data_IF_257870286745
#
_entry.id   IF_257870286745
#
_cell.length_a   1.000
_cell.length_b   1.000
_cell.length_c   1.000
_cell.angle_alpha   90.00
_cell.angle_beta   90.00
_cell.angle_gamma   90.00
#
_symmetry.space_group_name_H-M   'P 1'
#
loop_
_entity.id
_entity.type
_entity.pdbx_description
1 polymer ?
#
# COMPACT_ATOMS: atom_id res chain seq x y z
N UNK A 1 -23.51 -2.96 13.49
CA UNK A 1 -24.48 -3.91 14.67
C UNK A 1 -24.07 -5.22 14.35
N UNK A 2 -23.50 -6.06 15.07
CA UNK A 2 -23.33 -7.23 14.16
C UNK A 2 -23.59 -8.26 15.36
N UNK A 3 -24.01 -9.82 14.83
CA UNK A 3 -24.11 -11.06 15.39
C UNK A 3 -22.91 -11.99 15.92
N UNK A 4 -22.33 -12.29 16.69
CA UNK A 4 -21.61 -13.43 16.75
C UNK A 4 -22.52 -14.65 17.04
N UNK A 5 -21.65 -15.63 16.37
CA UNK A 5 -21.74 -16.61 16.54
C UNK A 5 -20.70 -17.84 16.58
N UNK A 6 -20.23 -18.58 17.92
CA UNK A 6 -19.67 -19.50 17.97
C UNK A 6 -20.02 -20.85 18.43
N UNK A 7 -19.42 -21.93 17.61
CA UNK A 7 -19.49 -23.32 17.69
C UNK A 7 -18.53 -24.22 17.55
N UNK A 8 -18.44 -24.53 18.64
CA UNK A 8 -16.50 -25.38 18.50
C UNK A 8 -15.79 -24.60 17.82
N UNK A 9 -15.34 -25.47 16.60
CA UNK A 9 -13.86 -24.72 16.04
C UNK A 9 -14.80 -23.60 14.72
N UNK A 10 -16.07 -23.34 14.85
CA UNK A 10 -16.54 -22.40 13.91
C UNK A 10 -16.68 -20.72 14.63
N UNK A 11 -16.48 -19.82 14.25
CA UNK A 11 -17.06 -18.33 14.53
C UNK A 11 -17.58 -17.85 13.12
N UNK A 12 -18.62 -17.37 13.62
CA UNK A 12 -19.61 -16.61 12.12
C UNK A 12 -19.71 -15.27 12.94
N UNK A 13 -19.42 -14.08 12.21
CA UNK A 13 -19.50 -13.10 12.59
C UNK A 13 -21.09 -11.86 11.37
N UNK A 14 -22.13 -11.81 11.88
CA UNK A 14 -22.97 -11.30 11.08
C UNK A 14 -23.46 -10.10 11.00
N UNK A 15 -22.83 -8.52 10.31
CA UNK A 15 -23.47 -7.61 10.74
C UNK A 15 -23.85 -6.94 9.34
N UNK A 16 -23.91 -5.38 9.51
CA UNK A 16 -24.30 -4.69 8.65
C UNK A 16 -23.59 -3.29 9.32
N UNK A 17 -22.66 -2.57 7.94
CA UNK A 17 -22.71 -1.44 8.47
C UNK A 17 -23.56 -0.65 7.76
N UNK A 18 -23.92 0.88 8.38
CA UNK A 18 -24.74 1.48 7.64
C UNK A 18 -24.00 3.13 7.80
N UNK A 19 -23.68 3.64 6.47
CA UNK A 19 -22.60 5.15 6.70
C UNK A 19 -23.98 5.97 6.01
N UNK A 20 -23.95 7.52 6.52
CA UNK A 20 -24.62 8.78 6.26
C UNK A 20 -23.45 9.64 5.67
N UNK A 21 -23.87 9.82 4.42
CA UNK A 21 -22.27 10.62 4.11
C UNK A 21 -23.51 12.36 3.91
N UNK A 22 -23.61 13.46 4.11
CA UNK A 22 -23.70 14.24 4.10
C UNK A 22 -22.54 15.44 3.05
N UNK A 23 -22.77 15.50 1.96
CA UNK A 23 -21.85 16.44 1.14
C UNK A 23 -22.38 17.56 1.01
N UNK A 24 -21.77 18.85 1.57
CA UNK A 24 -22.36 19.95 2.24
C UNK A 24 -21.69 20.88 0.60
N UNK A 25 -20.50 20.69 -0.06
CA UNK A 25 -19.97 21.18 -1.32
C UNK A 25 -21.09 20.44 -2.36
N UNK A 26 -21.50 19.51 -2.67
CA UNK A 26 -22.52 18.81 -3.53
C UNK A 26 -23.94 19.11 -2.97
N UNK A 27 -24.34 19.65 -2.63
CA UNK A 27 -25.82 19.97 -1.16
C UNK A 27 -26.55 18.36 -1.90
N UNK A 28 -25.62 17.36 -1.63
CA UNK A 28 -26.09 15.82 -1.24
C UNK A 28 -26.07 15.41 0.01
N UNK A 29 -26.96 14.41 0.01
CA UNK A 29 -26.99 13.25 1.45
C UNK A 29 -27.53 11.83 0.82
N UNK A 30 -26.10 11.24 1.21
CA UNK A 30 -26.48 9.49 0.38
C UNK A 30 -26.73 8.82 1.65
N UNK A 31 -26.96 8.05 1.60
CA UNK A 31 -27.29 6.85 3.05
C UNK A 31 -26.56 5.00 2.22
N UNK A 32 -25.54 4.64 2.94
CA UNK A 32 -24.98 3.50 2.18
C UNK A 32 -25.25 2.33 3.20
N UNK A 33 -25.47 1.23 2.39
CA UNK A 33 -25.65 -0.14 3.29
C UNK A 33 -24.60 -1.02 2.80
N UNK A 34 -23.90 -1.67 3.79
CA UNK A 34 -22.66 -2.83 3.74
C UNK A 34 -22.75 -3.61 3.77
N UNK A 35 -22.55 -4.83 3.32
CA UNK A 35 -22.38 -6.38 4.59
C UNK A 35 -21.25 -6.09 5.64
N UNK A 36 -21.18 -6.75 6.26
CA UNK A 36 -20.08 -7.18 7.46
C UNK A 36 -19.68 -8.11 7.84
N UNK A 37 -19.94 -9.49 7.55
CA UNK A 37 -19.97 -11.10 7.03
C UNK A 37 -18.63 -11.43 7.54
N UNK A 38 -17.99 -12.07 8.31
CA UNK A 38 -16.67 -12.89 8.40
C UNK A 38 -17.32 -14.18 9.04
N UNK A 39 -16.67 -15.35 8.40
CA UNK A 39 -16.30 -16.28 9.13
C UNK A 39 -14.79 -16.96 8.90
N UNK A 40 -14.63 -17.53 10.21
CA UNK A 40 -13.23 -18.81 10.41
C UNK A 40 -13.29 -19.88 11.15
N UNK A 41 -12.89 -20.68 9.81
CA UNK A 41 -12.90 -22.44 11.22
C UNK A 41 -11.40 -22.63 11.00
N UNK A 42 -11.49 -23.38 12.16
CA UNK A 42 -10.14 -24.33 12.21
C UNK A 42 -10.18 -25.45 11.85
N UNK A 43 -9.16 -25.31 10.50
CA UNK A 43 -9.31 -26.99 10.40
C UNK A 43 -8.36 -28.05 10.76
N UNK A 44 -7.14 -27.39 11.25
CA UNK A 44 -6.13 -28.28 12.19
C UNK A 44 -5.46 -27.71 13.00
N UNK A 45 -6.51 -27.14 14.37
CA UNK A 45 -6.01 -26.51 15.49
C UNK A 45 -5.62 -24.88 15.22
N UNK A 46 -4.10 -24.86 15.94
CA UNK A 46 -3.42 -23.45 15.26
C UNK A 46 -2.52 -23.59 14.01
N UNK A 47 -2.68 -24.74 13.24
CA UNK A 47 -1.81 -24.61 12.36
C UNK A 47 -2.98 -23.92 11.20
N UNK A 48 -3.74 -24.33 10.43
CA UNK A 48 -4.77 -23.72 9.71
C UNK A 48 -6.38 -23.45 10.29
N UNK A 49 -6.28 -22.25 9.72
CA UNK A 49 -7.34 -21.60 10.28
C UNK A 49 -8.40 -21.18 9.00
N UNK A 50 -9.16 -21.41 8.03
CA UNK A 50 -9.51 -21.36 6.91
C UNK A 50 -10.78 -19.89 7.85
N UNK A 51 -10.90 -18.97 6.58
CA UNK A 51 -11.52 -17.53 7.18
C UNK A 51 -11.93 -17.48 5.39
N UNK A 52 -13.08 -16.50 5.88
CA UNK A 52 -13.82 -15.33 4.30
C UNK A 52 -14.46 -14.91 4.81
N UNK A 53 -14.79 -14.06 3.97
CA UNK A 53 -16.21 -12.97 4.20
C UNK A 53 -16.88 -12.38 2.94
N UNK A 54 -17.55 -11.56 3.67
CA UNK A 54 -17.65 -10.13 2.46
C UNK A 54 -17.93 -9.01 3.55
N UNK A 55 -17.36 -7.55 3.06
CA UNK A 55 -17.09 -6.61 4.00
C UNK A 55 -17.52 -5.44 2.79
N UNK A 56 -18.03 -4.37 3.49
CA UNK A 56 -17.81 -3.32 2.25
C UNK A 56 -17.91 -1.88 3.31
N UNK A 57 -17.21 -0.96 2.71
CA UNK A 57 -17.21 0.30 3.20
C UNK A 57 -17.22 1.87 2.82
N UNK A 58 -16.97 2.74 3.49
CA UNK A 58 -17.24 3.96 2.64
C UNK A 58 -16.32 4.65 3.11
N UNK A 59 -15.04 5.41 2.15
CA UNK A 59 -13.16 5.76 2.82
C UNK A 59 -13.70 6.85 2.18
N UNK A 60 -13.32 7.99 3.06
CA UNK A 60 -13.15 8.99 3.33
C UNK A 60 -11.82 9.39 2.94
N UNK A 61 -11.87 9.77 1.62
CA UNK A 61 -10.98 10.37 1.05
C UNK A 61 -10.45 11.86 1.55
N UNK A 62 -9.13 12.18 1.69
CA UNK A 62 -8.31 13.37 2.40
C UNK A 62 -7.25 14.00 1.57
N UNK A 63 -7.21 15.09 1.30
CA UNK A 63 -5.74 15.91 0.78
C UNK A 63 -4.63 15.13 1.63
N UNK A 64 -4.80 14.95 2.74
CA UNK A 64 -3.87 14.75 3.54
C UNK A 64 -3.31 13.51 3.71
N UNK A 65 -4.05 12.32 3.31
CA UNK A 65 -3.60 11.24 2.74
C UNK A 65 -3.53 10.90 1.60
N UNK A 66 -4.01 11.74 0.23
CA UNK A 66 -2.89 11.51 -0.86
C UNK A 66 -1.97 12.56 -0.81
N UNK A 67 -1.56 13.18 -0.06
CA UNK A 67 0.02 14.18 -0.06
C UNK A 67 0.50 13.58 0.83
N UNK A 68 0.40 12.35 1.40
CA UNK A 68 1.56 11.27 2.31
C UNK A 68 1.70 10.43 1.51
N UNK A 69 1.16 9.39 0.30
CA UNK A 69 0.86 8.84 -0.36
C UNK A 69 2.22 9.06 -1.83
N UNK A 70 1.24 10.40 -2.20
CA UNK A 70 2.11 10.93 -3.26
C UNK A 70 2.58 12.37 -3.10
N UNK A 71 3.42 12.67 -2.57
CA UNK A 71 4.01 14.13 -2.15
C UNK A 71 3.81 15.20 -3.18
N UNK A 72 4.01 14.63 -4.39
CA UNK A 72 3.65 15.49 -5.68
C UNK A 72 2.38 15.96 -6.23
N UNK A 73 1.39 15.63 -5.58
CA UNK A 73 0.34 15.79 -5.88
C UNK A 73 -0.21 17.38 -5.90
N UNK A 74 -0.88 17.88 -6.88
CA UNK A 74 -1.64 19.27 -7.21
C UNK A 74 -2.19 19.93 -5.60
N UNK A 75 -2.47 21.21 -5.62
CA UNK A 75 -2.97 21.83 -4.15
C UNK A 75 -4.52 21.60 -4.22
N UNK A 76 -4.49 21.31 -5.72
CA UNK A 76 -6.04 21.81 -6.10
C UNK A 76 -6.66 20.34 -6.70
N UNK A 77 -6.95 19.50 -5.72
CA UNK A 77 -7.84 18.12 -5.92
C UNK A 77 -9.33 18.60 -5.96
N UNK A 78 -9.90 17.81 -6.73
CA UNK A 78 -11.59 17.72 -5.96
C UNK A 78 -11.39 16.03 -5.60
N UNK A 79 -11.71 16.05 -4.43
CA UNK A 79 -12.03 15.27 -3.64
C UNK A 79 -12.86 14.71 -3.37
N UNK A 80 -13.52 13.27 -3.33
CA UNK A 80 -14.95 12.32 -3.13
C UNK A 80 -14.46 10.95 -2.68
N UNK A 81 -15.51 10.63 -1.51
CA UNK A 81 -14.88 9.70 -0.95
C UNK A 81 -15.17 8.41 -2.21
N UNK A 82 -14.54 7.23 -1.86
CA UNK A 82 -14.14 6.00 -2.66
C UNK A 82 -15.15 4.80 -1.56
N UNK A 83 -16.34 4.34 -2.55
CA UNK A 83 -17.26 3.54 -1.81
C UNK A 83 -17.23 2.18 -2.63
N UNK A 84 -16.27 1.34 -1.49
CA UNK A 84 -16.09 -0.40 -1.52
C UNK A 84 -17.52 -0.67 -1.15
N UNK A 85 -17.72 -0.94 -2.40
CA UNK A 85 -19.54 -1.83 -2.50
C UNK A 85 -18.99 -3.06 -1.84
N UNK A 86 -18.10 -3.62 -2.27
CA UNK A 86 -18.21 -5.26 -1.59
C UNK A 86 -15.87 -5.80 -1.65
N UNK A 87 -15.73 -6.11 -0.83
CA UNK A 87 -14.86 -7.33 -0.44
C UNK A 87 -15.15 -8.36 -0.41
N UNK A 88 -15.01 -8.97 -1.19
CA UNK A 88 -15.03 -10.63 -1.06
C UNK A 88 -14.06 -11.55 -0.22
N UNK A 89 -13.69 -11.70 0.76
CA UNK A 89 -12.90 -12.62 0.54
C UNK A 89 -12.11 -14.23 1.05
N UNK A 90 -11.81 -14.63 0.69
CA UNK A 90 -11.14 -16.15 1.10
C UNK A 90 -9.71 -16.52 1.89
N UNK A 91 -9.37 -17.21 3.04
CA UNK A 91 -8.05 -17.45 3.24
C UNK A 91 -7.37 -18.11 4.13
N UNK A 92 -6.49 -18.35 4.58
CA UNK A 92 -6.11 -19.41 5.24
C UNK A 92 -4.79 -18.58 6.24
N UNK A 93 -4.48 -19.24 7.29
CA UNK A 93 -3.74 -18.51 8.07
C UNK A 93 -3.82 -19.57 9.43
N UNK A 94 -2.10 -19.62 10.00
CA UNK A 94 -1.85 -20.56 11.24
C UNK A 94 -0.40 -20.33 11.47
N UNK A 95 -0.13 -21.09 12.07
CA UNK A 95 1.18 -21.20 12.73
C UNK A 95 1.98 -22.71 12.66
N UNK A 96 3.37 -22.71 11.60
CA UNK A 96 3.71 -24.12 10.97
C UNK A 96 4.66 -24.52 12.26
N UNK A 97 5.00 -23.47 13.18
CA UNK A 97 5.02 -23.94 14.26
C UNK A 97 4.95 -22.69 15.18
N UNK A 98 5.84 -22.31 16.85
CA UNK A 98 5.52 -21.51 17.84
C UNK A 98 6.68 -19.84 16.69
N UNK A 99 7.22 -20.25 15.70
CA UNK A 99 8.07 -19.32 15.41
C UNK A 99 7.89 -18.74 14.33
N UNK A 100 6.71 -19.73 13.36
CA UNK A 100 6.96 -19.41 11.89
C UNK A 100 4.76 -19.34 11.86
N UNK A 101 4.37 -18.34 11.53
CA UNK A 101 3.27 -17.74 10.98
C UNK A 101 3.25 -17.45 9.50
N UNK A 102 1.60 -17.89 9.01
CA UNK A 102 1.54 -17.14 8.05
C UNK A 102 0.08 -17.22 7.22
N UNK A 103 -0.17 -16.29 6.67
CA UNK A 103 -1.38 -16.06 5.95
C UNK A 103 -1.45 -16.04 4.61
N UNK A 104 -2.61 -16.63 3.89
CA UNK A 104 -2.31 -16.46 2.13
C UNK A 104 -4.08 -15.93 2.05
N UNK A 105 -4.25 -15.15 1.49
CA UNK A 105 -5.48 -14.34 1.76
C UNK A 105 -6.18 -13.99 -0.11
N UNK A 106 -6.79 -14.47 -0.76
CA UNK A 106 -7.78 -13.85 -2.28
C UNK A 106 -8.91 -13.01 -1.60
N UNK A 107 -9.03 -12.35 -2.55
CA UNK A 107 -10.16 -10.80 -2.09
C UNK A 107 -10.29 -10.65 -4.04
N UNK A 108 -11.84 -10.36 -3.90
CA UNK A 108 -12.04 -10.17 -4.90
C UNK A 108 -13.26 -8.98 -4.52
N UNK A 109 -12.54 -7.26 -4.78
CA UNK A 109 -13.18 -6.02 -4.58
C UNK A 109 -13.74 -5.29 -5.85
N UNK A 110 -14.67 -4.34 -4.86
CA UNK A 110 -15.75 -3.97 -6.02
C UNK A 110 -15.44 -2.33 -5.41
N UNK A 111 -15.43 -1.31 -5.98
CA UNK A 111 -14.91 0.12 -5.65
C UNK A 111 -15.50 0.63 -6.66
N UNK A 112 -16.43 1.63 -5.91
CA UNK A 112 -17.24 2.72 -6.99
C UNK A 112 -16.23 3.69 -6.50
N UNK A 113 -16.05 5.36 -7.70
CA UNK A 113 -15.29 6.44 -7.14
C UNK A 113 -13.31 5.65 -6.96
N UNK A 114 -13.28 4.72 -7.24
CA UNK A 114 -11.69 4.55 -7.04
C UNK A 114 -10.52 5.72 -7.37
N UNK A 115 -9.54 6.35 -6.08
CA UNK A 115 -8.67 7.19 -6.62
C UNK A 115 -8.01 6.55 -7.17
N UNK A 116 -7.42 7.07 -8.69
CA UNK A 116 -6.30 6.90 -8.98
C UNK A 116 -5.44 7.78 -9.18
N UNK A 117 -3.90 8.32 -8.98
CA UNK A 117 -3.16 9.16 -9.22
C UNK A 117 -2.45 9.35 -10.75
N UNK A 118 -2.64 10.42 -11.58
CA UNK A 118 -3.02 10.22 -12.60
C UNK A 118 -1.57 11.73 -12.77
N UNK A 119 -0.37 12.05 -14.01
CA UNK A 119 0.47 12.84 -14.25
C UNK A 119 -0.28 13.75 -14.55
N UNK A 120 -0.29 15.01 -14.20
CA UNK A 120 -0.66 16.09 -14.57
C UNK A 120 -0.61 16.45 -16.19
N UNK A 121 -1.55 16.67 -17.41
CA UNK A 121 -0.83 17.12 -18.23
C UNK A 121 0.45 18.77 -18.45
N UNK A 122 1.20 18.48 -19.18
CA UNK A 122 2.14 19.45 -19.38
C UNK A 122 1.57 20.63 -20.21
N UNK A 123 1.29 22.05 -19.97
CA UNK A 123 0.18 23.28 -20.61
C UNK A 123 1.42 23.95 -21.43
N UNK A 124 1.29 23.78 -22.71
CA UNK A 124 1.93 24.70 -23.58
C UNK A 124 1.58 26.49 -23.27
N UNK A 125 2.75 27.28 -23.45
CA UNK A 125 3.00 28.41 -22.55
C UNK A 125 2.45 28.01 -21.19
N UNK A 126 3.07 27.38 -20.24
CA UNK A 126 2.44 27.47 -18.68
C UNK A 126 2.95 28.84 -18.02
N UNK A 127 2.36 28.66 -16.96
CA UNK A 127 2.93 30.27 -16.38
C UNK A 127 3.67 29.51 -15.15
N UNK A 128 2.73 28.77 -14.49
CA UNK A 128 3.07 28.16 -12.92
C UNK A 128 3.63 26.89 -13.32
N UNK A 129 4.63 26.61 -12.33
CA UNK A 129 5.49 25.48 -12.14
C UNK A 129 4.49 23.80 -11.89
N UNK A 130 3.65 24.07 -11.21
CA UNK A 130 2.79 22.75 -11.64
C UNK A 130 2.14 22.35 -12.88
N UNK A 131 2.09 23.55 -14.13
CA UNK A 131 1.84 23.02 -15.29
C UNK A 131 2.75 22.81 -16.66
N UNK A 132 4.21 21.99 -16.01
CA UNK A 132 5.25 21.82 -16.72
C UNK A 132 5.11 20.42 -16.75
N UNK A 133 4.17 19.45 -16.25
CA UNK A 133 3.94 17.95 -16.00
C UNK A 133 5.21 17.58 -14.68
N UNK A 134 4.96 18.32 -13.88
CA UNK A 134 5.56 17.73 -12.45
C UNK A 134 4.95 18.01 -11.00
N UNK A 135 3.31 17.69 -11.32
CA UNK A 135 2.67 17.35 -10.02
C UNK A 135 1.29 16.40 -10.82
N UNK A 136 0.79 15.93 -9.87
CA UNK A 136 -0.42 14.75 -10.13
C UNK A 136 -1.60 15.05 -9.67
N UNK A 137 -2.37 14.75 -10.58
CA UNK A 137 -4.14 14.31 -10.39
C UNK A 137 -4.31 13.59 -9.88
N UNK A 138 -5.81 13.87 -9.05
CA UNK A 138 -6.85 12.34 -8.43
C UNK A 138 -7.83 12.33 -9.62
N UNK A 139 -7.51 11.23 -10.13
CA UNK A 139 -8.98 10.67 -10.98
C UNK A 139 -9.77 9.82 -10.52
N UNK A 140 -11.20 9.72 -10.78
CA UNK A 140 -11.94 8.27 -10.03
C UNK A 140 -12.24 7.49 -11.43
N UNK A 141 -12.51 6.44 -10.88
CA UNK A 141 -13.46 5.11 -11.41
C UNK A 141 -13.56 4.12 -10.74
N UNK A 142 -14.68 3.11 -11.41
CA UNK A 142 -15.14 2.29 -11.02
C UNK A 142 -14.39 0.95 -11.15
N UNK A 143 -13.52 0.05 -9.90
CA UNK A 143 -12.64 -0.68 -10.25
C UNK A 143 -12.87 -1.60 -9.61
N UNK A 144 -12.87 -2.72 -10.11
CA UNK A 144 -12.85 -4.08 -9.92
C UNK A 144 -11.36 -5.00 -9.86
N UNK A 145 -10.52 -4.80 -8.78
CA UNK A 145 -9.64 -5.66 -8.02
C UNK A 145 -9.59 -7.49 -7.47
N UNK A 146 -9.23 -7.91 -8.32
CA UNK A 146 -8.49 -9.19 -7.98
C UNK A 146 -7.18 -9.30 -7.37
N UNK A 147 -7.43 -9.83 -5.85
CA UNK A 147 -6.15 -9.78 -4.88
C UNK A 147 -5.18 -11.40 -4.55
N UNK A 148 -4.22 -11.30 -4.70
CA UNK A 148 -3.68 -12.31 -3.95
C UNK A 148 -2.31 -12.00 -2.93
N UNK A 149 -2.87 -12.32 -1.76
CA UNK A 149 -1.43 -11.77 -0.80
C UNK A 149 -1.21 -13.17 -0.14
N UNK A 150 0.18 -12.95 -0.02
CA UNK A 150 1.05 -13.62 1.66
C UNK A 150 2.16 -13.46 2.02
N UNK A 151 1.76 -13.58 3.33
CA UNK A 151 2.42 -13.30 4.68
C UNK A 151 2.90 -14.33 5.16
N UNK A 152 4.45 -14.00 5.78
CA UNK A 152 5.57 -15.57 6.38
C UNK A 152 5.85 -14.30 7.37
N UNK A 153 5.81 -14.86 8.70
CA UNK A 153 6.29 -14.08 9.91
C UNK A 153 7.24 -15.42 10.31
N UNK A 154 8.61 -15.08 10.69
CA UNK A 154 9.41 -16.07 11.11
C UNK A 154 10.47 -15.12 12.73
N UNK A 155 9.88 -15.83 13.57
CA UNK A 155 10.40 -15.17 15.23
C UNK A 155 11.35 -16.18 15.57
N UNK A 156 12.58 -16.77 15.23
CA UNK A 156 13.57 -17.47 15.25
C UNK A 156 14.32 -17.18 16.39
N UNK A 157 14.05 -17.14 17.76
CA UNK A 157 14.39 -16.89 19.11
C UNK A 157 14.06 -15.16 18.78
N UNK A 158 14.79 -14.73 20.11
CA UNK A 158 14.77 -13.42 20.57
C UNK A 158 15.70 -11.99 19.38
N UNK A 159 16.59 -12.94 18.81
CA UNK A 159 17.28 -12.21 18.25
C UNK A 159 17.18 -12.33 16.61
N UNK A 160 16.35 -12.58 16.30
CA UNK A 160 15.82 -13.02 14.34
C UNK A 160 14.69 -13.00 14.46
N UNK A 161 14.82 -12.02 13.45
CA UNK A 161 12.93 -11.50 13.27
C UNK A 161 13.04 -11.14 11.53
N UNK A 162 12.28 -12.23 10.69
CA UNK A 162 11.63 -12.12 9.48
C UNK A 162 10.35 -12.07 9.43
N UNK A 163 10.29 -10.60 8.53
CA UNK A 163 8.89 -10.31 7.69
C UNK A 163 8.60 -10.87 6.41
N UNK A 164 8.12 -11.32 5.54
CA UNK A 164 8.05 -11.31 3.77
C UNK A 164 6.25 -11.37 3.78
N UNK A 165 6.16 -10.16 3.06
CA UNK A 165 5.17 -10.15 1.94
C UNK A 165 4.86 -10.05 1.19
N UNK A 166 4.40 -10.24 -0.11
CA UNK A 166 4.05 -10.07 -1.60
C UNK A 166 2.37 -10.07 -1.70
N UNK A 167 1.92 -9.26 -2.20
CA UNK A 167 0.73 -9.00 -3.21
C UNK A 167 1.01 -9.06 -4.91
N UNK A 168 -0.58 -9.92 -5.18
CA UNK A 168 -0.23 -9.93 -6.85
C UNK A 168 -1.85 -9.35 -7.32
N UNK A 169 -2.01 -8.21 -7.99
CA UNK A 169 -3.23 -7.44 -8.01
C UNK A 169 -3.50 -7.40 -9.78
N UNK A 170 -4.95 -7.88 -9.86
CA UNK A 170 -5.47 -7.64 -11.32
C UNK A 170 -6.82 -7.07 -11.60
N UNK A 171 -6.70 -5.46 -12.18
CA UNK A 171 -6.94 -4.46 -11.77
C UNK A 171 -8.56 -4.60 -13.24
N UNK A 172 -9.25 -4.41 -13.21
CA UNK A 172 -10.56 -3.76 -13.74
C UNK A 172 -11.02 -2.20 -14.25
N UNK A 173 -10.87 -1.50 -15.06
CA UNK A 173 -11.50 0.22 -15.04
C UNK A 173 -12.47 0.14 -15.78
N UNK A 174 -13.46 0.76 -15.75
CA UNK A 174 -14.95 1.30 -15.99
C UNK A 174 -14.53 2.15 -17.19
N UNK A 175 -13.83 3.21 -16.71
CA UNK A 175 -13.61 4.25 -17.93
C UNK A 175 -12.37 5.16 -17.95
N UNK A 176 -11.51 4.95 -17.03
CA UNK A 176 -10.12 4.93 -17.30
C UNK A 176 -9.32 3.40 -18.35
N UNK A 177 -8.23 4.14 -18.88
CA UNK A 177 -8.08 3.27 -19.95
C UNK A 177 -6.81 1.96 -19.71
N UNK A 178 -6.46 2.69 -18.04
CA UNK A 178 -5.92 2.30 -16.80
C UNK A 178 -5.75 2.04 -15.35
N UNK A 179 -5.74 1.31 -14.94
CA UNK A 179 -5.38 1.54 -12.99
C UNK A 179 -4.14 2.10 -12.74
N UNK A 180 -4.39 3.89 -13.17
CA UNK A 180 -2.93 4.57 -13.28
C UNK A 180 -2.21 4.64 -12.00
N UNK A 181 -1.15 4.55 -12.09
CA UNK A 181 -0.16 4.08 -10.67
C UNK A 181 -0.19 3.01 -9.52
N UNK A 182 -0.89 2.35 -10.36
CA UNK A 182 -1.52 1.08 -9.45
C UNK A 182 -0.24 -0.31 -9.71
N UNK A 183 0.18 -0.78 -8.76
CA UNK A 183 0.89 -1.72 -9.32
C UNK A 183 0.63 -3.30 -9.48
N UNK A 184 1.01 -4.03 -10.22
CA UNK A 184 0.45 -5.45 -10.68
C UNK A 184 1.17 -6.21 -9.33
N UNK A 185 2.17 -5.85 -8.96
CA UNK A 185 3.19 -6.80 -7.82
C UNK A 185 3.28 -5.84 -6.56
N UNK A 186 3.47 -6.50 -5.84
CA UNK A 186 4.14 -5.57 -4.59
C UNK A 186 4.69 -6.98 -3.92
N UNK A 187 5.97 -6.33 -2.87
CA UNK A 187 6.70 -7.51 -2.01
C UNK A 187 7.46 -6.75 -1.27
N UNK A 188 7.93 -7.13 0.28
CA UNK A 188 8.27 -6.74 1.26
C UNK A 188 9.00 -7.82 1.74
N UNK A 189 10.80 -7.96 2.17
CA UNK A 189 10.60 -8.17 3.23
C UNK A 189 11.87 -7.81 4.09
N UNK A 190 11.25 -8.22 5.80
CA UNK A 190 12.10 -6.98 6.44
C UNK A 190 13.08 -7.92 7.26
N UNK A 191 14.02 -7.88 7.77
CA UNK A 191 15.29 -8.79 8.33
C UNK A 191 15.91 -7.96 9.58
N UNK A 192 15.33 -8.16 11.14
CA UNK A 192 16.76 -7.57 11.77
C UNK A 192 17.07 -9.06 12.64
N UNK A 193 18.05 -8.64 12.95
CA UNK A 193 19.10 -9.67 13.68
C UNK A 193 19.96 -9.33 14.80
N UNK A 194 20.10 -9.79 16.39
CA UNK A 194 20.96 -9.50 17.09
C UNK A 194 22.01 -10.18 17.13
N UNK A 195 22.76 -9.88 16.24
CA UNK A 195 23.88 -10.86 16.26
C UNK A 195 24.67 -11.67 17.47
N UNK A 196 24.74 -10.01 18.59
CA UNK A 196 25.50 -10.35 19.68
C UNK A 196 24.93 -9.29 20.42
N UNK A 197 25.33 -9.37 22.15
CA UNK A 197 24.63 -8.44 23.04
C UNK A 197 24.72 -7.04 22.44
N UNK A 198 25.89 -6.48 21.57
CA UNK A 198 26.53 -5.76 20.93
C UNK A 198 25.95 -4.92 19.64
N UNK A 199 26.04 -6.37 18.63
CA UNK A 199 25.83 -5.75 17.32
C UNK A 199 24.43 -6.00 16.92
N UNK A 200 24.09 -5.33 15.93
CA UNK A 200 22.67 -5.75 15.30
C UNK A 200 22.85 -4.92 14.12
N UNK A 201 21.78 -5.91 13.09
CA UNK A 201 21.68 -5.71 12.06
C UNK A 201 20.19 -5.78 11.41
N UNK A 202 20.49 -5.35 10.39
CA UNK A 202 19.11 -5.31 9.72
C UNK A 202 19.03 -5.28 8.01
N UNK A 203 18.20 -5.80 7.36
CA UNK A 203 17.90 -5.16 5.90
C UNK A 203 16.20 -5.15 5.46
N UNK A 204 16.40 -4.30 4.75
CA UNK A 204 14.95 -4.16 4.12
C UNK A 204 15.07 -4.28 2.58
N UNK A 205 13.95 -5.37 1.85
CA UNK A 205 13.49 -5.03 0.23
C UNK A 205 12.22 -4.49 0.01
N UNK A 206 12.54 -3.77 -0.75
CA UNK A 206 10.63 -3.78 -1.60
C UNK A 206 10.74 -4.11 -3.09
N UNK A 207 10.21 -4.77 -3.29
CA UNK A 207 9.49 -4.59 -4.90
C UNK A 207 8.51 -4.12 -5.34
N UNK A 208 8.51 -3.40 -6.02
CA UNK A 208 6.89 -2.82 -6.92
C UNK A 208 7.36 -3.25 -8.37
N UNK A 209 5.84 -3.71 -8.94
CA UNK A 209 6.08 -4.40 -10.28
C UNK A 209 5.43 -3.01 -11.15
N UNK A 210 5.02 -3.34 -12.49
CA UNK A 210 5.24 -1.99 -13.47
C UNK A 210 3.76 -1.47 -12.89
N UNK A 211 3.95 0.08 -13.59
CA UNK A 211 3.13 0.69 -13.15
C UNK A 211 2.64 1.32 -14.71
N UNK A 212 1.28 1.70 -14.76
CA UNK A 212 0.72 3.15 -15.90
C UNK A 212 0.77 4.26 -15.18
N UNK A 213 0.89 5.33 -16.58
CA UNK A 213 0.98 6.41 -15.73
C UNK A 213 0.21 7.67 -17.52
N UNK A 214 -0.53 7.99 -17.58
CA UNK A 214 -0.56 9.03 -18.83
C UNK A 214 0.42 10.32 -18.89
N UNK A 215 0.98 10.26 -19.87
CA UNK A 215 1.77 11.76 -20.62
C UNK A 215 0.45 12.44 -21.46
N UNK A 216 0.03 13.66 -21.09
CA UNK A 216 -0.75 14.74 -22.09
C UNK A 216 -0.06 15.25 -21.96
N UNK A 217 -0.64 17.17 -23.27
CA UNK A 217 -0.11 18.10 -23.38
C UNK A 217 -1.24 18.86 -23.83
N UNK A 218 -1.56 19.85 -22.88
CA UNK A 218 -2.92 20.72 -22.86
C UNK A 218 -1.92 22.01 -23.44
N UNK A 219 -3.18 22.90 -24.44
CA UNK A 219 -2.89 24.25 -24.85
C UNK A 219 -1.88 24.28 -26.15
N UNK A 220 -1.73 23.09 -26.81
CA UNK A 220 -1.21 23.02 -28.12
C UNK A 220 -2.46 23.56 -29.14
N UNK A 221 -1.91 24.26 -30.45
CA UNK A 221 -2.80 24.16 -31.41
C UNK A 221 -3.45 23.21 -32.17
N UNK A 222 -1.92 22.11 -31.76
CA UNK A 222 -2.11 20.55 -32.40
C UNK A 222 -2.29 19.58 -31.48
N UNK A 223 -3.68 18.63 -31.45
CA UNK A 223 -4.36 17.82 -30.98
C UNK A 223 -2.92 16.88 -30.78
N UNK A 224 -2.54 16.72 -29.39
CA UNK A 224 -1.47 15.82 -28.99
C UNK A 224 -1.99 14.56 -28.54
N UNK A 225 -2.52 13.72 -28.91
CA UNK A 225 -2.72 11.96 -28.26
C UNK A 225 -2.08 11.96 -26.69
N UNK A 226 -3.18 12.21 -25.94
CA UNK A 226 -2.27 10.98 -24.85
C UNK A 226 -1.58 10.32 -24.95
N UNK A 227 -0.87 9.33 -24.27
CA UNK A 227 -0.04 8.75 -24.64
C UNK A 227 0.21 7.90 -23.19
N UNK A 228 -0.28 6.13 -23.04
CA UNK A 228 0.60 5.72 -21.84
C UNK A 228 1.54 5.19 -21.90
N UNK A 229 2.33 5.97 -20.29
CA UNK A 229 3.65 5.87 -20.21
C UNK A 229 3.67 4.44 -19.04
N UNK A 230 5.17 3.30 -19.42
CA UNK A 230 5.15 3.01 -18.72
C UNK A 230 6.49 2.95 -17.70
N UNK A 231 6.15 2.75 -16.17
CA UNK A 231 6.94 2.71 -14.90
C UNK A 231 7.38 1.64 -14.68
N UNK A 232 8.78 1.05 -15.34
CA UNK A 232 9.33 -0.13 -14.97
C UNK A 232 9.17 -0.44 -13.40
N UNK A 233 9.24 -1.84 -13.34
CA UNK A 233 9.61 -2.60 -12.02
C UNK A 233 10.82 -2.23 -11.39
N UNK A 234 10.52 -2.14 -10.15
CA UNK A 234 11.97 -1.95 -9.38
C UNK A 234 12.01 -2.92 -8.44
N UNK A 235 13.14 -2.84 -7.22
CA UNK A 235 13.25 -3.20 -6.08
C UNK A 235 13.99 -2.55 -5.54
N UNK A 236 14.15 -2.14 -3.89
CA UNK A 236 14.82 -1.46 -3.41
C UNK A 236 15.95 -1.87 -2.22
N UNK A 237 16.58 -2.26 -1.96
CA UNK A 237 18.01 -2.86 -0.65
C UNK A 237 18.43 -1.97 0.10
N UNK A 238 17.87 -2.02 1.40
CA UNK A 238 18.35 -1.09 2.28
C UNK A 238 18.78 -2.38 3.31
N UNK A 239 20.05 -1.97 4.32
CA UNK A 239 20.80 -2.39 5.42
C UNK A 239 21.01 -1.36 6.09
N UNK A 240 21.49 -1.83 7.65
CA UNK A 240 22.13 -1.13 8.75
C UNK A 240 23.02 -2.34 9.35
N UNK A 241 23.79 -1.49 10.16
CA UNK A 241 24.41 -2.52 11.32
C UNK A 241 24.96 -1.45 11.87
N UNK A 242 24.39 -1.42 13.20
CA UNK A 242 24.81 -1.23 15.05
C UNK A 242 25.53 -1.57 15.60
N UNK A 243 25.94 -0.60 16.59
CA UNK A 243 26.89 -1.77 17.99
C UNK A 243 26.59 -0.38 19.04
N UNK A 244 25.88 -1.21 20.11
CA UNK A 244 25.76 -0.65 21.31
C UNK A 244 27.26 -0.94 22.04
N UNK A 245 27.57 0.23 22.62
CA UNK A 245 28.69 0.61 23.24
C UNK A 245 28.64 0.02 24.84
N UNK A 246 27.71 0.48 25.07
CA UNK A 246 27.06 0.72 26.34
C UNK A 246 25.37 0.72 26.33
N UNK A 247 24.92 0.77 27.19
CA UNK A 247 22.99 1.03 27.68
C UNK A 247 22.71 2.32 27.30
N UNK A 248 23.56 3.03 26.92
CA UNK A 248 23.21 4.61 26.93
C UNK A 248 23.98 5.16 25.39
N UNK A 249 24.58 4.32 24.52
CA UNK A 249 25.56 5.12 23.72
C UNK A 249 25.37 3.93 22.64
N UNK A 250 24.91 4.18 21.32
CA UNK A 250 24.89 3.01 19.82
C UNK A 250 25.37 3.83 18.90
N UNK A 251 25.80 3.43 18.11
CA UNK A 251 26.82 3.47 16.68
C UNK A 251 25.87 2.87 15.64
N UNK A 252 25.51 3.72 14.37
CA UNK A 252 24.94 2.77 13.72
C UNK A 252 25.41 3.23 12.31
N UNK A 253 25.83 2.41 11.08
CA UNK A 253 25.83 3.06 9.34
C UNK A 253 24.50 2.35 9.14
N UNK A 254 24.14 2.99 7.95
CA UNK A 254 22.95 2.51 7.15
C UNK A 254 22.97 2.99 5.48
N UNK A 255 22.78 1.86 4.66
CA UNK A 255 23.10 2.15 3.11
C UNK A 255 21.79 2.17 2.88
N UNK A 256 21.00 3.20 1.84
CA UNK A 256 19.95 2.87 1.12
C UNK A 256 19.74 2.94 -0.56
N UNK A 257 19.15 2.61 -0.79
CA UNK A 257 19.71 1.76 -2.31
C UNK A 257 20.88 0.67 -2.87
N UNK A 258 21.43 -0.16 -1.99
CA UNK A 258 22.50 -1.04 -2.03
C UNK A 258 22.64 -1.22 -3.51
N UNK A 259 21.53 -1.26 -4.08
CA UNK A 259 21.62 -1.94 -5.67
C UNK A 259 21.90 -0.91 -6.56
N UNK A 260 21.79 -0.04 -6.25
CA UNK A 260 21.93 1.91 -6.68
C UNK A 260 21.11 1.98 -8.39
N UNK A 261 19.59 0.87 -7.62
CA UNK A 261 19.12 1.42 -8.84
C UNK A 261 18.68 2.55 -9.38
N UNK A 262 18.68 3.00 -10.58
CA UNK A 262 17.86 4.30 -10.68
C UNK A 262 16.35 4.16 -10.68
N UNK A 263 15.96 4.26 -10.76
CA UNK A 263 14.01 4.26 -10.70
C UNK A 263 13.12 5.22 -10.58
N UNK A 264 12.40 5.37 -10.91
CA UNK A 264 11.20 6.24 -10.44
C UNK A 264 9.81 5.81 -9.92
N UNK A 265 9.66 6.00 -8.84
CA UNK A 265 8.24 5.79 -8.09
C UNK A 265 7.13 6.91 -8.52
N UNK A 266 7.48 7.45 -9.38
CA UNK A 266 6.34 8.66 -9.69
C UNK A 266 7.30 9.03 -11.20
N UNK A 267 5.95 8.99 -12.40
CA UNK A 267 6.32 9.67 -13.46
C UNK A 267 7.23 10.95 -13.16
N UNK A 268 8.55 11.09 -14.13
CA UNK A 268 9.41 12.18 -13.83
C UNK A 268 10.05 13.02 -12.23
N UNK A 269 9.89 11.82 -11.50
CA UNK A 269 10.03 11.85 -10.14
C UNK A 269 11.37 10.49 -9.70
N UNK A 270 12.31 10.50 -10.43
CA UNK A 270 13.89 9.56 -9.80
C UNK A 270 13.90 9.58 -8.18
N UNK A 271 14.34 8.51 -7.76
CA UNK A 271 14.38 8.47 -6.75
C UNK A 271 16.06 9.00 -6.15
N UNK A 272 16.90 8.43 -5.23
CA UNK A 272 18.30 8.96 -5.33
C UNK A 272 18.89 7.49 -5.40
N UNK A 273 20.06 7.64 -5.43
CA UNK A 273 21.01 6.51 -5.95
C UNK A 273 21.21 6.05 -4.62
N UNK A 274 22.29 5.38 -4.44
CA UNK A 274 23.20 4.88 -3.16
C UNK A 274 23.18 5.99 -2.34
N UNK A 275 23.02 5.52 -1.03
CA UNK A 275 22.96 7.01 -0.15
C UNK A 275 23.93 6.38 1.28
N UNK A 276 25.15 6.33 1.46
CA UNK A 276 25.12 6.26 3.21
C UNK A 276 25.22 6.80 3.98
N UNK A 277 24.63 6.52 5.53
CA UNK A 277 24.49 7.29 6.43
C UNK A 277 24.97 6.61 7.61
N UNK A 278 25.86 7.56 8.59
CA UNK A 278 26.78 7.43 9.76
C UNK A 278 25.89 7.88 10.92
N UNK A 279 25.52 7.75 12.16
CA UNK A 279 25.59 8.27 13.23
C UNK A 279 25.46 7.44 14.48
N UNK A 280 25.35 8.69 15.64
CA UNK A 280 24.88 7.99 17.10
C UNK A 280 23.68 8.61 17.79
N UNK A 281 22.98 7.18 18.73
CA UNK A 281 21.85 7.28 19.47
C UNK A 281 22.67 7.63 21.08
N UNK A 282 22.52 8.33 21.66
CA UNK A 282 22.31 8.61 23.07
C UNK A 282 20.92 9.33 23.68
N UNK A 283 20.76 7.79 24.62
CA UNK A 283 19.87 7.84 25.67
C UNK A 283 20.03 9.27 27.06
N UNK A 284 19.40 9.74 27.33
CA UNK A 284 18.93 10.81 28.29
C UNK A 284 18.58 10.24 29.34
N UNK A 285 19.18 10.00 30.97
CA UNK A 285 17.93 10.08 32.25
C UNK A 285 17.86 11.14 32.32
N UNK A 286 15.88 11.18 32.38
CA UNK A 286 15.87 12.48 33.16
C UNK A 286 14.88 11.89 34.40
#
# INVERSE_FOLDING_TARGET
SSYVLTEDDLTVNIGVRLVYLNDIEMSESSFYIYPNIEATYRLVSDVAIGYGGITGDLTQNTYYDFADENPFVSPTLFITPTDQQFNAFLGIKGKLSNEIGYNIKASYINEDNKALYQLNPAVTLAERDYQFGNSFGVVYDDVTTLAIEGELNVDISRNFNLGLKAAYFNYDTSQQAEAWNLPDFTGSLFLDYQITEKWFAGASVFVVGERKDQLSVNGSFIEIPSETIVLDSFFDINAHLGYRINSKFSMFAKVNNLANQDYQRWANFPVQTLQFIAGATYQFDF
#
